data_IF_555321996929
#
_entry.id   IF_555321996929
#
_cell.length_a   1.000
_cell.length_b   1.000
_cell.length_c   1.000
_cell.angle_alpha   90.00
_cell.angle_beta   90.00
_cell.angle_gamma   90.00
#
_symmetry.space_group_name_H-M   'P 1'
#
loop_
_entity.id
_entity.type
_entity.pdbx_description
1 polymer ?
#
# COMPACT_ATOMS: atom_id res chain seq x y z
N UNK A 1 6.16 16.00 31.55
CA UNK A 1 4.63 16.61 31.22
C UNK A 1 4.22 15.45 31.78
N UNK A 2 3.22 15.55 32.41
CA UNK A 2 1.91 14.61 32.81
C UNK A 2 0.34 15.03 32.37
N UNK A 3 0.19 14.39 31.64
CA UNK A 3 -1.92 15.09 31.35
C UNK A 3 -2.28 13.93 32.19
N UNK A 4 -3.20 14.98 33.00
CA UNK A 4 -4.28 14.25 34.25
C UNK A 4 -5.65 14.66 33.10
N UNK A 5 -5.95 13.06 32.86
CA UNK A 5 -7.15 12.71 32.37
C UNK A 5 -8.12 12.28 33.60
N UNK A 6 -9.15 13.78 33.28
CA UNK A 6 -9.99 14.08 34.30
C UNK A 6 -11.19 13.09 34.13
N UNK A 7 -11.41 11.40 34.69
CA UNK A 7 -11.96 10.61 34.20
C UNK A 7 -11.25 9.34 33.93
N UNK A 8 -10.01 9.09 33.98
CA UNK A 8 -9.35 7.50 33.67
C UNK A 8 -9.27 7.06 34.91
N UNK A 9 -10.24 6.24 35.31
CA UNK A 9 -10.22 5.03 36.21
C UNK A 9 -10.04 3.43 35.39
N UNK A 10 -9.41 2.80 35.88
CA UNK A 10 -9.21 1.40 35.84
C UNK A 10 -9.29 0.59 37.05
N UNK A 11 -10.21 -0.19 36.93
CA UNK A 11 -11.18 -1.23 37.68
C UNK A 11 -10.32 -2.36 38.11
N UNK A 12 -10.14 -2.95 39.49
CA UNK A 12 -8.97 -4.34 39.32
C UNK A 12 -9.76 -5.50 38.71
N UNK A 13 -11.19 -5.13 37.89
CA UNK A 13 -10.81 -6.41 36.62
C UNK A 13 -10.28 -5.50 35.62
N UNK A 14 -9.61 -5.69 34.91
CA UNK A 14 -9.39 -5.30 33.36
C UNK A 14 -10.35 -6.09 32.59
N UNK A 15 -11.02 -6.95 32.57
CA UNK A 15 -11.99 -7.67 32.07
C UNK A 15 -13.53 -6.69 32.32
N UNK A 16 -13.46 -6.01 33.22
CA UNK A 16 -15.03 -5.26 33.44
C UNK A 16 -14.57 -3.55 33.55
N UNK A 17 -13.34 -3.08 33.27
CA UNK A 17 -13.35 -1.50 33.10
C UNK A 17 -11.56 -2.11 32.44
N UNK A 18 -11.73 -1.82 31.03
CA UNK A 18 -10.39 -1.40 30.19
C UNK A 18 -10.64 -0.48 29.10
N UNK A 19 -9.78 0.91 29.08
CA UNK A 19 -9.92 1.89 28.74
C UNK A 19 -8.80 1.74 27.44
N UNK A 20 -8.62 2.09 25.79
CA UNK A 20 -7.91 1.84 24.84
C UNK A 20 -8.20 3.51 24.33
N UNK A 21 -7.15 4.17 24.33
CA UNK A 21 -6.75 5.22 23.34
C UNK A 21 -6.47 5.17 21.71
N UNK A 22 -6.84 5.25 20.68
CA UNK A 22 -6.50 4.64 19.65
C UNK A 22 -6.92 6.20 18.52
N UNK A 23 -5.65 6.53 18.11
CA UNK A 23 -6.29 7.56 16.96
C UNK A 23 -6.49 8.92 17.97
N UNK A 24 -5.30 9.29 18.81
CA UNK A 24 -5.39 10.53 19.48
C UNK A 24 -4.28 11.32 19.83
N UNK A 25 -4.00 12.41 19.58
CA UNK A 25 -2.81 12.95 19.81
C UNK A 25 -3.29 14.33 20.90
N UNK A 26 -2.09 14.48 21.43
CA UNK A 26 -2.34 15.68 22.46
C UNK A 26 -2.28 17.01 22.27
N UNK A 27 -3.17 17.75 22.34
CA UNK A 27 -3.23 19.30 22.12
C UNK A 27 -3.62 20.06 23.98
N UNK A 28 -2.10 21.14 23.58
CA UNK A 28 -1.98 21.93 24.45
C UNK A 28 -2.85 23.12 24.93
N UNK A 29 -3.08 22.74 26.33
CA UNK A 29 -4.80 23.50 26.70
C UNK A 29 -4.16 24.84 26.64
N UNK A 30 -5.15 26.21 27.12
CA UNK A 30 -4.93 27.22 27.32
C UNK A 30 -3.95 27.23 28.58
N UNK A 31 -3.21 28.46 29.05
CA UNK A 31 -2.45 28.54 30.15
C UNK A 31 -3.74 28.79 31.42
N UNK A 32 -4.73 29.27 31.22
CA UNK A 32 -5.70 28.62 32.36
C UNK A 32 -6.77 28.00 32.73
N UNK A 33 -6.22 26.90 31.86
CA UNK A 33 -7.05 25.58 31.64
C UNK A 33 -6.82 24.46 32.82
N UNK A 34 -7.90 23.77 33.44
CA UNK A 34 -7.20 22.53 34.50
C UNK A 34 -6.41 21.57 34.38
N UNK A 35 -6.15 21.25 33.25
CA UNK A 35 -5.23 20.68 32.71
C UNK A 35 -4.41 21.09 31.66
N UNK A 36 -3.00 20.56 31.72
CA UNK A 36 -2.00 20.94 30.74
C UNK A 36 -2.44 20.52 29.16
N UNK A 37 -2.74 19.26 28.69
CA UNK A 37 -3.46 19.05 28.03
C UNK A 37 -4.68 18.09 27.47
N UNK A 38 -5.53 18.06 26.41
CA UNK A 38 -5.85 17.08 26.09
C UNK A 38 -5.74 16.71 24.76
N UNK A 39 -6.59 15.01 25.06
CA UNK A 39 -6.49 14.24 23.76
C UNK A 39 -7.73 14.63 22.82
N UNK A 40 -7.31 14.96 21.74
CA UNK A 40 -8.31 15.31 20.67
C UNK A 40 -7.71 14.05 19.41
N UNK A 41 -9.24 13.32 19.28
CA UNK A 41 -9.09 11.82 18.08
C UNK A 41 -8.99 12.55 16.65
N UNK A 42 -8.40 11.58 16.35
CA UNK A 42 -8.10 11.72 14.73
C UNK A 42 -9.15 10.68 13.97
N UNK A 43 -9.48 11.02 13.20
CA UNK A 43 -10.30 9.81 11.90
C UNK A 43 -9.43 8.66 11.76
N UNK A 44 -10.50 7.33 12.28
CA UNK A 44 -10.09 5.72 11.97
C UNK A 44 -9.53 5.98 10.34
N UNK A 45 -8.85 5.05 9.72
CA UNK A 45 -8.73 4.49 8.28
C UNK A 45 -10.23 3.35 8.29
N UNK A 46 -11.32 3.71 7.18
CA UNK A 46 -11.91 2.65 7.41
C UNK A 46 -11.67 1.78 6.07
N UNK A 47 -11.90 0.04 6.18
CA UNK A 47 -11.95 -0.68 5.10
C UNK A 47 -12.73 0.41 4.22
N UNK A 48 -11.71 0.32 2.18
CA UNK A 48 -12.19 0.91 1.80
C UNK A 48 -12.53 -0.59 0.45
N UNK A 49 -11.84 -1.30 0.58
CA UNK A 49 -12.05 -2.63 -0.89
C UNK A 49 -11.49 -3.59 -0.35
N UNK A 50 -11.51 -4.95 -0.58
CA UNK A 50 -10.78 -6.42 -0.17
C UNK A 50 -10.47 -7.18 -1.34
N UNK A 51 -9.28 -7.51 -1.57
CA UNK A 51 -9.24 -8.73 -2.09
C UNK A 51 -8.84 -9.55 -1.43
N UNK A 52 -9.02 -10.72 -2.19
CA UNK A 52 -7.76 -12.11 -1.55
C UNK A 52 -6.72 -12.44 -1.90
N UNK A 53 -5.84 -13.02 -0.41
CA UNK A 53 -4.79 -13.10 -0.66
C UNK A 53 -3.49 -11.99 -0.21
N UNK A 54 -2.12 -12.04 0.01
CA UNK A 54 -1.55 -10.95 0.69
C UNK A 54 -1.02 -10.10 -0.39
N UNK A 55 -1.52 -8.77 -0.14
CA UNK A 55 -0.93 -7.60 -0.71
C UNK A 55 0.56 -7.96 -0.87
N UNK A 56 0.98 -7.56 -2.07
CA UNK A 56 2.75 -8.05 -2.58
C UNK A 56 3.21 -6.22 -3.11
N UNK A 57 2.11 -5.84 -3.96
CA UNK A 57 2.63 -4.11 -4.45
C UNK A 57 1.28 -3.56 -4.54
N UNK A 58 1.30 -2.11 -4.58
CA UNK A 58 -0.35 -1.33 -5.00
C UNK A 58 0.60 -0.28 -5.72
N UNK A 59 -0.19 0.09 -6.73
CA UNK A 59 0.42 1.40 -7.22
C UNK A 59 -1.17 1.92 -7.59
N UNK A 60 -1.01 3.50 -7.73
CA UNK A 60 -2.23 4.32 -8.05
C UNK A 60 -2.17 5.25 -9.05
N UNK A 61 -2.87 5.45 -9.79
CA UNK A 61 -2.97 5.60 -11.73
C UNK A 61 -4.59 6.80 -11.34
N UNK A 62 -4.32 7.73 -11.40
CA UNK A 62 -5.61 8.54 -11.22
C UNK A 62 -6.54 8.56 -10.12
N UNK A 63 -7.73 8.13 -10.94
CA UNK A 63 -8.62 7.13 -9.52
C UNK A 63 -8.83 5.84 -9.38
N UNK A 64 -7.47 5.06 -9.69
CA UNK A 64 -7.64 3.65 -9.91
C UNK A 64 -6.45 3.34 -8.88
N UNK A 65 -6.72 2.14 -8.41
CA UNK A 65 -5.65 1.37 -7.37
C UNK A 65 -5.37 -0.05 -8.36
N UNK A 66 -4.00 0.00 -8.49
CA UNK A 66 -3.84 -1.66 -9.31
C UNK A 66 -2.83 -2.41 -7.93
N UNK A 67 -3.42 -3.08 -8.07
CA UNK A 67 -3.20 -4.02 -6.90
C UNK A 67 -2.91 -5.40 -6.99
N UNK A 68 -1.32 -6.03 -6.77
CA UNK A 68 -1.06 -7.18 -6.75
C UNK A 68 -0.87 -8.34 -5.58
N UNK A 69 -2.07 -9.09 -5.64
CA UNK A 69 -2.33 -9.68 -4.32
C UNK A 69 -2.13 -11.36 -4.79
N UNK A 70 -1.44 -12.03 -3.59
CA UNK A 70 -0.53 -13.15 -3.97
C UNK A 70 0.36 -13.31 -5.72
N UNK A 71 -0.96 -13.79 -6.81
CA UNK A 71 -0.17 -13.99 -7.92
C UNK A 71 -1.36 -12.94 -8.98
N UNK A 72 -2.24 -12.42 -8.07
CA UNK A 72 -3.15 -11.90 -9.27
C UNK A 72 -3.11 -10.60 -9.25
N UNK A 73 -3.07 -9.78 -10.30
CA UNK A 73 -3.52 -8.46 -10.56
C UNK A 73 -4.88 -7.97 -10.54
N UNK A 74 -5.57 -7.08 -9.61
CA UNK A 74 -6.25 -6.58 -9.16
C UNK A 74 -6.74 -4.86 -9.55
N UNK A 75 -7.37 -4.40 -10.41
CA UNK A 75 -7.69 -3.10 -10.41
C UNK A 75 -8.77 -2.90 -9.17
N UNK A 76 -8.63 -1.76 -8.36
CA UNK A 76 -9.97 -0.98 -7.57
C UNK A 76 -10.44 0.03 -7.87
N UNK A 77 -11.63 0.61 -8.28
CA UNK A 77 -11.98 1.84 -8.73
C UNK A 77 -12.76 2.59 -7.45
N UNK A 78 -12.66 4.04 -8.13
CA UNK A 78 -12.54 4.97 -7.18
C UNK A 78 -14.20 4.59 -6.22
N UNK A 79 -14.92 3.82 -6.51
CA UNK A 79 -16.24 3.01 -5.63
C UNK A 79 -15.65 1.73 -4.93
N UNK A 80 -14.33 1.62 -5.02
CA UNK A 80 -13.90 0.12 -4.33
C UNK A 80 -14.66 -1.21 -5.07
N UNK A 81 -14.83 -0.82 -5.90
CA UNK A 81 -15.19 -2.10 -6.56
C UNK A 81 -13.90 -2.94 -7.42
N UNK A 82 -13.58 -4.13 -7.01
CA UNK A 82 -12.54 -4.35 -7.56
C UNK A 82 -12.71 -5.67 -8.82
N UNK A 83 -11.74 -5.79 -9.64
CA UNK A 83 -11.39 -6.63 -10.89
C UNK A 83 -10.24 -7.23 -10.86
N UNK A 84 -10.27 -8.80 -11.02
CA UNK A 84 -9.16 -9.00 -11.65
C UNK A 84 -8.99 -8.75 -13.07
N UNK A 85 -7.73 -8.90 -13.30
CA UNK A 85 -6.75 -8.57 -14.60
C UNK A 85 -6.04 -9.22 -14.95
N UNK A 86 -5.34 -10.34 -14.26
CA UNK A 86 -4.66 -11.45 -14.56
C UNK A 86 -3.75 -11.66 -13.94
N UNK A 87 -2.77 -12.44 -14.25
CA UNK A 87 -1.89 -13.73 -12.59
C UNK A 87 -0.42 -13.06 -13.27
N UNK A 88 0.41 -13.50 -12.14
CA UNK A 88 1.54 -13.14 -12.33
C UNK A 88 2.03 -15.11 -12.02
N UNK A 89 3.46 -15.32 -12.76
CA UNK A 89 3.91 -16.38 -12.13
C UNK A 89 4.23 -16.83 -10.81
N UNK A 90 4.54 -15.64 -9.93
CA UNK A 90 4.84 -15.94 -8.65
C UNK A 90 3.28 -15.67 -7.84
N UNK A 91 3.18 -16.04 -6.83
CA UNK A 91 2.15 -15.86 -5.40
C UNK A 91 2.98 -15.28 -3.76
N UNK A 92 4.43 -14.96 -3.77
CA UNK A 92 4.69 -14.62 -3.31
C UNK A 92 6.15 -14.16 -3.51
N UNK A 93 6.80 -13.39 -2.34
CA UNK A 93 7.94 -12.43 -2.42
C UNK A 93 7.57 -11.07 -2.86
N UNK A 94 9.05 -9.97 -3.15
CA UNK A 94 8.41 -9.10 -3.28
C UNK A 94 7.92 -8.68 -4.45
N UNK A 95 7.15 -7.19 -4.76
CA UNK A 95 6.63 -6.88 -5.99
C UNK A 95 7.00 -5.31 -6.47
N UNK A 96 7.31 -4.66 -6.94
CA UNK A 96 7.84 -3.47 -7.70
C UNK A 96 6.99 -3.11 -8.59
N UNK A 97 6.32 -1.54 -8.61
CA UNK A 97 5.26 -1.30 -9.80
C UNK A 97 6.03 -0.35 -10.30
N UNK A 98 5.63 0.39 -11.50
CA UNK A 98 5.91 1.76 -11.67
C UNK A 98 5.09 1.62 -12.88
N UNK A 99 4.77 3.25 -13.47
CA UNK A 99 3.58 3.55 -14.67
C UNK A 99 4.07 4.73 -15.99
N UNK A 100 3.88 4.44 -16.96
CA UNK A 100 4.36 5.75 -17.83
C UNK A 100 2.88 6.61 -18.12
N UNK A 101 1.65 6.37 -17.56
CA UNK A 101 0.92 7.66 -17.47
C UNK A 101 -0.20 5.65 -18.14
N UNK A 102 -0.15 4.96 -19.04
CA UNK A 102 -0.49 4.41 -20.11
C UNK A 102 -0.31 2.62 -19.89
N UNK A 103 0.83 2.56 -19.28
CA UNK A 103 1.05 1.17 -19.00
C UNK A 103 1.92 0.97 -17.51
N UNK A 104 1.76 0.29 -16.94
CA UNK A 104 2.35 -0.25 -16.10
C UNK A 104 3.38 -1.47 -15.50
N UNK A 105 4.51 -1.36 -15.70
CA UNK A 105 5.42 -2.49 -15.59
C UNK A 105 5.09 -2.62 -14.37
N UNK A 106 5.44 -4.48 -13.94
CA UNK A 106 5.29 -4.65 -12.58
C UNK A 106 6.49 -5.96 -12.98
N UNK A 107 7.25 -5.96 -12.02
CA UNK A 107 8.03 -6.84 -11.35
C UNK A 107 8.29 -7.70 -10.46
N UNK A 108 8.86 -8.81 -10.07
CA UNK A 108 8.28 -9.81 -9.15
C UNK A 108 9.09 -10.94 -8.70
N UNK A 109 10.19 -10.08 -8.38
CA UNK A 109 11.93 -10.81 -8.68
C UNK A 109 12.20 -12.12 -9.45
N UNK A 110 11.06 -12.40 -10.53
CA UNK A 110 11.16 -13.25 -11.70
C UNK A 110 11.15 -13.13 -13.02
N UNK A 111 10.38 -12.37 -13.10
CA UNK A 111 9.86 -12.04 -14.47
C UNK A 111 9.31 -10.67 -14.36
N UNK A 112 9.51 -9.56 -15.56
CA UNK A 112 8.67 -8.43 -15.65
C UNK A 112 7.19 -8.88 -16.60
N UNK A 113 6.30 -8.20 -16.32
CA UNK A 113 5.19 -8.07 -16.81
C UNK A 113 4.88 -6.08 -17.30
N UNK A 114 3.56 -6.21 -18.41
CA UNK A 114 3.36 -4.79 -18.74
C UNK A 114 1.57 -5.01 -18.73
N UNK A 115 1.10 -4.19 -18.00
CA UNK A 115 -0.36 -3.94 -18.08
C UNK A 115 -0.35 -2.54 -18.54
N UNK A 116 -1.64 -3.40 -20.23
CA UNK A 116 -1.54 -2.24 -21.10
C UNK A 116 -3.30 -1.58 -20.33
N UNK A 117 -3.34 -0.73 -20.09
CA UNK A 117 -4.12 0.17 -19.00
C UNK A 117 -6.23 0.33 -20.19
N UNK A 118 -5.21 1.20 -21.45
CA UNK A 118 -6.38 0.95 -22.38
C UNK A 118 -6.82 0.02 -22.94
N UNK A 119 -5.98 -1.00 -23.07
CA UNK A 119 -6.17 -2.59 -23.33
C UNK A 119 -6.78 -3.19 -22.50
N UNK A 120 -6.46 -3.18 -21.25
CA UNK A 120 -7.02 -3.77 -20.36
C UNK A 120 -6.17 -5.56 -20.01
N UNK A 121 -4.87 -5.34 -20.82
CA UNK A 121 -4.33 -6.69 -21.00
C UNK A 121 -3.30 -6.57 -20.21
N UNK A 122 -3.09 -7.59 -19.14
CA UNK A 122 -1.69 -8.40 -18.43
C UNK A 122 -0.55 -9.09 -19.44
N UNK A 123 0.62 -8.86 -19.78
CA UNK A 123 1.37 -9.45 -20.87
C UNK A 123 2.95 -9.38 -19.93
N UNK A 124 3.17 -10.67 -19.91
CA UNK A 124 4.79 -11.36 -19.76
C UNK A 124 5.50 -10.64 -20.82
N UNK A 125 7.08 -10.14 -19.85
CA UNK A 125 7.97 -9.71 -20.79
C UNK A 125 8.91 -10.96 -21.14
N UNK A 126 8.55 -11.37 -22.58
CA UNK A 126 9.79 -12.34 -22.67
C UNK A 126 10.88 -12.19 -23.76
N UNK A 127 11.08 -10.64 -23.79
CA UNK A 127 12.25 -9.87 -24.48
C UNK A 127 13.59 -10.51 -24.00
N UNK A 128 14.38 -10.96 -24.45
CA UNK A 128 15.71 -11.73 -23.77
C UNK A 128 16.50 -10.89 -23.36
N UNK A 129 16.34 -9.50 -23.80
CA UNK A 129 17.40 -7.95 -22.99
C UNK A 129 16.67 -8.02 -21.92
N UNK A 130 15.20 -8.22 -20.91
CA UNK A 130 14.83 -7.85 -20.03
C UNK A 130 15.88 -8.58 -19.16
N UNK A 131 15.88 -7.56 -17.75
CA UNK A 131 16.51 -8.08 -16.39
C UNK A 131 15.90 -9.15 -15.98
N UNK A 132 15.41 -10.13 -16.04
CA UNK A 132 14.57 -11.19 -15.23
C UNK A 132 15.14 -11.24 -13.92
N UNK A 133 14.54 -11.22 -12.83
CA UNK A 133 14.83 -11.36 -11.58
C UNK A 133 14.71 -10.46 -11.34
N UNK A 134 14.47 -8.73 -11.56
CA UNK A 134 14.42 -8.16 -11.19
C UNK A 134 13.19 -7.32 -9.96
N UNK A 135 13.81 -6.66 -8.81
CA UNK A 135 12.99 -6.74 -7.61
C UNK A 135 12.46 -5.44 -7.53
N UNK A 136 12.89 -4.32 -8.09
CA UNK A 136 12.51 -2.96 -8.74
C UNK A 136 12.60 -2.54 -9.90
N UNK A 137 11.14 -1.35 -10.10
CA UNK A 137 10.93 -0.91 -11.50
C UNK A 137 11.21 0.60 -10.85
N UNK A 138 11.23 1.45 -11.46
CA UNK A 138 11.01 2.94 -12.01
C UNK A 138 10.69 3.45 -13.14
N UNK A 139 10.11 4.70 -13.73
CA UNK A 139 9.91 5.27 -15.11
C UNK A 139 10.61 6.60 -14.85
N UNK A 140 11.44 6.78 -15.38
CA UNK A 140 12.40 8.09 -15.86
C UNK A 140 12.62 7.97 -17.39
N UNK A 141 12.20 9.19 -17.79
CA UNK A 141 12.59 9.96 -18.91
C UNK A 141 12.42 8.90 -20.10
N UNK A 142 10.45 8.75 -20.33
CA UNK A 142 9.98 7.85 -21.19
C UNK A 142 10.42 6.57 -21.53
N UNK A 143 11.66 6.07 -20.06
CA UNK A 143 11.91 4.77 -20.27
C UNK A 143 11.36 3.81 -18.42
N UNK A 144 11.13 2.50 -18.97
CA UNK A 144 11.06 1.80 -17.14
C UNK A 144 12.54 1.26 -17.39
N UNK A 145 13.23 1.56 -15.53
CA UNK A 145 14.14 1.21 -15.59
C UNK A 145 13.98 0.69 -14.51
N UNK A 146 14.55 -0.77 -14.55
CA UNK A 146 15.01 -2.11 -13.72
C UNK A 146 16.38 -2.88 -13.54
N UNK A 147 16.85 -2.56 -12.28
CA UNK A 147 17.92 -3.08 -11.80
C UNK A 147 18.10 -4.83 -12.57
N UNK A 148 19.58 -4.75 -13.05
CA UNK A 148 19.56 -5.58 -13.38
C UNK A 148 20.42 -7.24 -11.79
N UNK A 149 19.56 -8.13 -11.72
CA UNK A 149 19.95 -8.71 -10.29
C UNK A 149 21.77 -8.89 -10.58
N UNK A 150 21.57 -8.97 -9.09
CA UNK A 150 22.99 -9.50 -8.58
C UNK A 150 24.37 -8.31 -9.59
N UNK A 151 23.74 -7.05 -9.79
CA UNK A 151 24.48 -6.10 -10.64
C UNK A 151 25.02 -5.04 -10.17
N UNK A 152 25.60 -3.96 -10.66
CA UNK A 152 25.74 -2.59 -10.27
C UNK A 152 24.62 -2.06 -11.93
N UNK A 153 24.24 -2.97 -12.38
CA UNK A 153 23.21 -1.71 -13.40
C UNK A 153 21.93 -1.62 -13.68
N UNK A 154 21.27 -0.92 -14.38
CA UNK A 154 19.59 -0.81 -14.29
C UNK A 154 19.71 -0.37 -15.98
#
# INVERSE_FOLDING_TARGET
MQIDLLNGYEGRSRSTDTRRFVNMYPELNSQSSKGIASLVSTPGMSLFASVAGVIRGVHVIGSKAYIVAAGTLWEINSLGTTTALGTIGTTSGHVSMADNGQQICIVDGQSGYIFDIGAATLTQITAAGFPNGALFVDFLDGFFVCEKPDTQQF
#
